data_IF_753617193038
#
_entry.id   IF_753617193038
#
_cell.length_a   1.000
_cell.length_b   1.000
_cell.length_c   1.000
_cell.angle_alpha   90.00
_cell.angle_beta   90.00
_cell.angle_gamma   90.00
#
_symmetry.space_group_name_H-M   'P 1'
#
loop_
_entity.id
_entity.type
_entity.pdbx_description
1 polymer ?
#
# COMPACT_ATOMS: atom_id res chain seq x y z
N UNK A 1 -6.42 -14.92 -3.93
CA UNK A 1 -7.90 -15.47 -3.58
C UNK A 1 -7.43 -16.61 -4.05
N UNK A 2 -7.39 -17.25 -5.43
CA UNK A 2 -7.20 -18.35 -5.58
C UNK A 2 -6.55 -19.44 -5.20
N UNK A 3 -5.02 -19.06 -3.97
CA UNK A 3 -4.20 -20.13 -3.29
C UNK A 3 -5.25 -19.96 -1.85
N UNK A 4 -6.35 -19.27 -1.56
CA UNK A 4 -6.93 -19.17 -0.15
C UNK A 4 -8.03 -20.54 -0.73
N UNK A 5 -8.49 -20.36 -1.73
CA UNK A 5 -9.31 -21.43 -1.98
C UNK A 5 -8.75 -22.75 -1.79
N UNK A 6 -7.66 -22.93 -3.21
CA UNK A 6 -6.78 -24.43 -3.09
C UNK A 6 -6.38 -24.69 -1.63
N UNK A 7 -5.89 -23.56 -1.05
CA UNK A 7 -5.52 -24.06 1.06
C UNK A 7 -7.05 -24.27 1.80
N UNK A 8 -8.06 -24.28 1.26
CA UNK A 8 -9.37 -24.93 2.19
C UNK A 8 -9.48 -25.68 1.15
N UNK A 9 -9.41 -26.15 0.28
CA UNK A 9 -9.65 -27.00 -0.63
C UNK A 9 -8.89 -28.46 -0.16
N UNK A 10 -7.16 -28.35 0.00
CA UNK A 10 -6.68 -29.25 0.31
C UNK A 10 -6.96 -30.01 1.18
N UNK A 11 -6.84 -28.53 3.02
CA UNK A 11 -7.17 -29.02 4.03
C UNK A 11 -8.12 -30.18 4.78
N UNK A 12 -9.30 -30.31 3.73
CA UNK A 12 -9.68 -31.73 3.75
C UNK A 12 -8.59 -33.07 3.84
N UNK A 13 -7.85 -32.89 2.89
CA UNK A 13 -6.90 -34.09 2.43
C UNK A 13 -5.36 -34.07 3.15
N UNK A 14 -5.17 -32.98 3.77
CA UNK A 14 -4.05 -32.95 4.24
C UNK A 14 -3.05 -33.77 5.16
N UNK A 15 -4.08 -34.85 5.47
CA UNK A 15 -3.46 -35.56 6.53
C UNK A 15 -2.69 -35.43 7.40
N UNK A 16 -3.81 -34.02 7.81
CA UNK A 16 -2.79 -33.90 9.35
C UNK A 16 -2.00 -32.97 9.04
N UNK A 17 -1.50 -32.66 8.44
CA UNK A 17 -0.44 -31.47 8.00
C UNK A 17 -1.34 -30.23 7.97
N UNK A 18 -0.40 -29.02 8.55
CA UNK A 18 -1.57 -27.71 8.95
C UNK A 18 -0.71 -26.94 7.17
N UNK A 19 -1.60 -26.47 6.48
CA UNK A 19 -1.27 -25.06 5.67
C UNK A 19 -1.59 -24.14 5.74
N UNK A 20 -0.51 -23.56 5.46
CA UNK A 20 -0.81 -21.52 5.72
C UNK A 20 -0.49 -20.84 4.36
N UNK A 21 -1.19 -19.68 4.61
CA UNK A 21 -1.39 -18.66 3.56
C UNK A 21 -0.07 -17.52 4.10
N UNK A 22 0.69 -17.69 2.91
CA UNK A 22 1.94 -16.60 3.06
C UNK A 22 1.46 -15.19 2.17
N UNK A 23 1.63 -13.79 2.59
CA UNK A 23 1.64 -12.82 1.46
C UNK A 23 3.82 -12.60 1.58
N UNK A 24 4.07 -13.07 0.23
CA UNK A 24 5.05 -12.52 -0.04
C UNK A 24 5.73 -11.70 -0.81
N UNK A 25 6.44 -10.79 -1.21
CA UNK A 25 7.33 -10.15 -1.83
C UNK A 25 6.49 -8.78 -1.89
N UNK A 26 5.92 -8.06 -0.77
CA UNK A 26 4.90 -7.18 -1.00
C UNK A 26 5.47 -5.64 -1.58
N UNK A 27 5.94 -5.35 -1.82
CA UNK A 27 6.80 -4.40 -2.72
C UNK A 27 6.34 -3.33 -3.32
N UNK A 28 5.12 -2.24 -2.59
CA UNK A 28 4.45 -1.79 -3.55
C UNK A 28 4.45 -0.14 -2.57
N UNK A 29 4.92 1.21 -3.50
CA UNK A 29 4.51 2.73 -3.29
C UNK A 29 2.83 2.56 -2.65
N UNK A 30 2.92 3.13 -2.17
CA UNK A 30 1.68 3.97 -1.42
C UNK A 30 1.11 5.10 -2.20
N UNK A 31 -0.26 5.57 -1.98
CA UNK A 31 -1.22 5.16 -1.35
C UNK A 31 -1.91 4.19 -1.45
N UNK A 32 -2.60 4.05 -3.14
CA UNK A 32 -2.88 3.24 -3.48
C UNK A 32 -2.60 1.53 -3.46
N UNK A 33 -1.87 1.20 -4.05
CA UNK A 33 -1.04 -0.07 -4.10
C UNK A 33 -1.28 -0.57 -2.85
N UNK A 34 -0.30 -0.19 -1.91
CA UNK A 34 0.24 -0.66 -0.91
C UNK A 34 -0.93 -0.38 0.04
N UNK A 35 -2.10 0.42 0.48
CA UNK A 35 -3.25 0.09 1.10
C UNK A 35 -4.01 -1.11 0.28
N UNK A 36 -4.60 -1.23 -0.38
CA UNK A 36 -5.25 -1.82 -1.11
C UNK A 36 -4.77 -3.50 -1.09
N UNK A 37 -2.65 -3.73 -1.10
CA UNK A 37 -2.45 -5.40 -0.55
C UNK A 37 -2.51 -5.42 0.35
N UNK A 38 -2.55 -4.16 1.35
CA UNK A 38 -2.64 -4.54 2.98
C UNK A 38 -4.06 -5.43 3.34
N UNK A 39 -4.86 -4.18 3.00
CA UNK A 39 -6.70 -4.61 3.04
C UNK A 39 -6.97 -5.70 2.58
N UNK A 40 -6.07 -6.47 1.05
CA UNK A 40 -6.28 -7.75 0.53
C UNK A 40 -5.83 -8.60 1.58
N UNK A 41 -4.57 -8.89 2.15
CA UNK A 41 -4.11 -9.73 3.70
C UNK A 41 -4.60 -9.66 4.25
N UNK A 42 -5.22 -8.40 4.89
CA UNK A 42 -6.28 -8.65 6.39
C UNK A 42 -7.21 -9.37 6.07
N UNK A 43 -8.24 -9.07 4.76
CA UNK A 43 -9.02 -9.92 4.72
C UNK A 43 -9.07 -11.20 4.08
N UNK A 44 -8.01 -11.89 4.07
CA UNK A 44 -7.50 -13.25 3.70
C UNK A 44 -7.29 -13.66 4.88
N UNK A 45 -7.31 -12.92 6.10
CA UNK A 45 -6.58 -13.38 7.65
C UNK A 45 -4.92 -13.76 7.81
N UNK A 46 -4.32 -13.26 6.39
CA UNK A 46 -2.79 -12.85 6.23
C UNK A 46 -2.40 -12.21 7.63
N UNK A 47 -2.09 -12.40 8.60
CA UNK A 47 -1.28 -11.54 9.86
C UNK A 47 0.20 -11.52 9.78
N UNK A 48 0.94 -12.08 8.85
CA UNK A 48 2.19 -12.08 8.62
C UNK A 48 2.13 -11.82 7.28
N UNK A 49 3.49 -10.72 6.42
CA UNK A 49 3.66 -10.06 5.00
C UNK A 49 5.15 -10.24 4.92
N UNK A 50 5.94 -10.68 4.00
CA UNK A 50 7.21 -10.22 3.95
C UNK A 50 6.62 -9.27 2.94
N UNK A 51 7.67 -7.70 3.18
CA UNK A 51 8.04 -6.95 2.57
C UNK A 51 9.65 -6.45 1.85
N UNK A 52 8.91 -6.85 0.80
CA UNK A 52 10.54 -6.15 -0.22
C UNK A 52 10.66 -4.90 -1.07
N UNK A 53 11.98 -4.46 -0.81
CA UNK A 53 12.56 -3.27 -1.07
C UNK A 53 11.50 -1.95 -0.58
N UNK A 54 11.18 -1.67 0.76
CA UNK A 54 10.45 -0.85 1.34
C UNK A 54 11.72 0.06 2.04
N UNK A 55 12.85 -0.19 2.49
CA UNK A 55 13.67 0.23 3.05
C UNK A 55 14.56 1.35 1.82
N UNK A 56 13.51 1.13 0.71
CA UNK A 56 14.16 1.82 -0.55
C UNK A 56 13.12 3.35 -1.05
N UNK A 57 12.34 2.95 -1.04
CA UNK A 57 11.01 3.95 -0.91
C UNK A 57 11.09 5.02 0.52
N UNK A 58 10.96 5.73 0.16
CA UNK A 58 10.89 7.28 1.22
C UNK A 58 9.89 7.93 1.34
N UNK A 59 8.72 6.69 1.72
CA UNK A 59 7.08 6.72 1.91
C UNK A 59 6.80 7.33 0.64
N UNK A 60 5.90 8.54 0.64
CA UNK A 60 4.95 9.22 0.04
C UNK A 60 5.69 10.92 -0.63
N UNK A 61 6.94 10.49 -0.43
CA UNK A 61 7.79 11.77 -0.65
C UNK A 61 8.00 12.48 -2.05
N UNK A 62 8.02 11.33 -3.18
CA UNK A 62 7.29 12.02 -4.19
C UNK A 62 6.08 12.65 -4.65
N UNK A 63 5.01 12.49 -3.87
CA UNK A 63 3.84 13.41 -4.09
C UNK A 63 3.91 14.40 -3.39
N UNK A 64 2.84 15.12 -3.98
CA UNK A 64 2.20 16.55 -3.35
C UNK A 64 2.36 16.47 -1.69
N UNK A 65 2.60 17.67 -1.22
CA UNK A 65 2.02 18.28 0.43
C UNK A 65 0.69 17.45 0.56
N UNK A 66 -0.44 18.18 -0.68
CA UNK A 66 -1.42 17.84 0.31
C UNK A 66 -2.60 16.61 0.25
N UNK A 67 -1.71 15.52 -1.00
CA UNK A 67 -1.56 14.32 -0.78
C UNK A 67 -1.41 13.47 0.53
N UNK A 68 0.24 13.64 0.57
CA UNK A 68 0.76 13.38 2.16
C UNK A 68 0.03 14.05 3.67
N UNK A 69 -0.96 14.93 3.53
CA UNK A 69 -1.95 15.70 4.17
C UNK A 69 -3.11 14.31 4.32
N UNK A 70 -3.35 14.82 3.11
CA UNK A 70 -5.00 13.77 3.56
C UNK A 70 -4.71 12.17 3.76
N UNK A 71 -3.71 11.59 3.42
CA UNK A 71 -3.24 10.36 3.71
C UNK A 71 -3.20 10.37 4.95
N UNK A 72 -2.54 10.98 6.13
CA UNK A 72 -1.85 11.34 7.47
C UNK A 72 -3.30 11.36 8.15
N UNK A 73 -4.23 12.03 7.70
CA UNK A 73 -5.54 12.30 8.09
C UNK A 73 -6.61 11.07 8.30
N UNK A 74 -6.66 10.24 6.76
CA UNK A 74 -7.55 9.37 6.93
C UNK A 74 -6.55 7.84 7.05
N UNK A 75 -5.29 7.68 7.47
CA UNK A 75 -4.45 6.26 7.43
C UNK A 75 -3.53 7.12 8.77
N UNK A 76 -3.67 7.94 9.88
CA UNK A 76 -2.98 8.25 10.60
C UNK A 76 -2.29 7.41 11.58
N UNK A 77 -3.39 6.09 11.69
CA UNK A 77 -2.52 5.05 12.57
C UNK A 77 -1.50 4.56 12.07
N UNK A 78 -1.20 3.94 10.26
CA UNK A 78 -0.89 3.27 9.50
C UNK A 78 0.25 3.87 9.65
N UNK A 79 0.26 5.87 9.09
CA UNK A 79 1.71 6.74 8.66
C UNK A 79 1.78 7.66 9.76
N UNK A 80 3.44 7.95 9.72
CA UNK A 80 3.53 9.32 10.74
C UNK A 80 4.05 10.40 9.78
N UNK A 81 4.26 11.24 10.31
CA UNK A 81 5.16 12.59 9.01
C UNK A 81 6.29 12.41 9.92
N UNK A 82 7.10 11.98 8.20
CA UNK A 82 9.23 11.69 8.46
C UNK A 82 9.23 13.75 8.75
N UNK A 83 9.91 13.86 9.90
CA UNK A 83 10.73 15.01 9.58
C UNK A 83 10.56 16.29 8.44
N UNK A 84 11.05 15.46 6.83
CA UNK A 84 11.05 16.32 6.10
C UNK A 84 9.85 16.33 5.44
N UNK A 85 8.60 16.21 6.11
CA UNK A 85 7.40 16.87 5.86
C UNK A 85 6.25 15.48 5.08
N UNK A 86 6.98 14.05 4.71
CA UNK A 86 6.14 14.12 3.92
C UNK A 86 5.58 12.58 4.93
N UNK A 87 4.88 11.58 4.80
CA UNK A 87 4.18 10.68 5.09
C UNK A 87 4.62 9.27 5.02
N UNK A 88 5.38 8.53 6.06
CA UNK A 88 5.94 7.42 5.43
C UNK A 88 5.41 6.47 6.77
N UNK A 89 5.74 5.34 6.31
CA UNK A 89 4.84 3.76 7.05
C UNK A 89 5.47 3.77 8.54
N UNK A 90 4.44 3.76 9.84
CA UNK A 90 4.71 4.01 11.29
C UNK A 90 4.96 2.34 11.25
N UNK A 91 5.83 1.70 11.12
CA UNK A 91 6.61 0.50 11.42
C UNK A 91 6.96 0.44 13.31
N UNK A 92 6.69 -0.36 14.10
CA UNK A 92 6.65 -0.79 15.56
C UNK A 92 6.84 -1.58 15.70
N UNK A 93 8.30 -2.61 16.17
CA UNK A 93 8.14 -3.61 16.35
C UNK A 93 8.14 -4.73 15.40
N UNK A 94 8.00 -4.32 13.96
CA UNK A 94 7.58 -5.38 12.87
C UNK A 94 6.17 -5.40 12.63
N UNK A 95 5.72 -4.62 12.93
CA UNK A 95 3.75 -4.12 13.50
C UNK A 95 3.26 -3.33 12.31
N UNK A 96 2.56 -3.31 12.01
CA UNK A 96 1.42 -2.00 11.36
C UNK A 96 0.02 -1.56 11.48
N UNK A 97 -0.21 -1.11 12.37
CA UNK A 97 -2.02 -1.11 12.57
C UNK A 97 -2.51 -0.85 11.43
N UNK A 98 -3.74 -1.37 11.28
CA UNK A 98 -4.52 -1.99 10.59
C UNK A 98 -5.90 -1.59 10.33
N UNK A 99 -6.64 -0.79 11.52
CA UNK A 99 -7.37 -0.32 11.86
C UNK A 99 -7.96 1.11 10.45
N UNK A 100 -7.28 1.86 10.39
CA UNK A 100 -8.36 2.50 8.86
C UNK A 100 -8.41 1.58 7.99
N UNK A 101 -7.25 1.16 7.50
CA UNK A 101 -6.99 0.60 6.19
C UNK A 101 -8.48 -1.00 6.33
N UNK A 102 -8.75 -1.37 7.11
CA UNK A 102 -9.70 -2.25 7.24
C UNK A 102 -11.31 -1.92 7.41
N UNK A 103 -11.31 -0.67 7.91
CA UNK A 103 -12.19 0.36 7.84
C UNK A 103 -12.68 0.66 6.20
N UNK A 104 -11.47 1.06 5.48
CA UNK A 104 -11.56 1.77 4.47
C UNK A 104 -12.20 1.03 3.03
N UNK A 105 -12.88 1.76 1.96
CA UNK A 105 -13.40 0.67 0.85
C UNK A 105 -11.91 0.57 0.62
N UNK A 106 -11.51 -1.18 0.34
CA UNK A 106 -10.41 -1.28 0.03
C UNK A 106 -9.45 -0.56 0.53
N UNK A 107 -9.33 -0.41 1.33
CA UNK A 107 -8.04 0.53 1.73
C UNK A 107 -7.84 1.67 1.61
N UNK A 108 -8.66 2.04 0.23
CA UNK A 108 -8.68 3.87 -0.15
C UNK A 108 -9.32 4.44 0.17
N UNK A 109 -9.48 5.78 1.35
CA UNK A 109 -10.63 6.48 1.88
C UNK A 109 -10.43 7.31 1.47
N UNK A 110 -10.03 7.74 0.12
CA UNK A 110 -10.16 9.05 -0.79
C UNK A 110 -9.73 8.93 -2.29
N UNK A 111 -10.30 9.75 -2.71
CA UNK A 111 -10.02 9.43 -4.21
C UNK A 111 -8.78 10.63 -4.43
N UNK A 112 -8.00 9.79 -5.09
CA UNK A 112 -6.64 9.97 -5.43
C UNK A 112 -6.45 10.91 -6.56
N UNK A 113 -7.50 11.10 -7.53
CA UNK A 113 -7.33 12.47 -9.11
C UNK A 113 -7.97 13.08 -8.19
N UNK A 114 -8.04 13.36 -7.16
CA UNK A 114 -7.82 15.10 -6.79
C UNK A 114 -6.57 15.64 -6.33
N UNK A 115 -5.82 14.73 -6.52
CA UNK A 115 -4.28 14.63 -6.04
C UNK A 115 -3.24 14.75 -6.92
N UNK A 116 -3.72 14.21 -7.72
CA UNK A 116 -2.45 14.19 -9.19
C UNK A 116 -2.99 14.96 -9.97
N UNK A 117 -1.77 15.91 -10.20
CA UNK A 117 -2.09 16.53 -11.09
C UNK A 117 -2.81 15.92 -12.86
N UNK A 118 -3.73 17.82 -12.97
CA UNK A 118 -4.39 16.58 -14.09
C UNK A 118 -3.21 16.14 -14.80
N UNK A 119 -3.84 15.01 -15.31
CA UNK A 119 -2.93 14.04 -15.90
C UNK A 119 -2.95 14.76 -17.38
N UNK A 120 -1.48 15.41 -17.96
CA UNK A 120 -1.38 16.20 -19.12
C UNK A 120 -1.67 15.32 -20.08
N UNK A 121 -2.56 15.06 -21.20
CA UNK A 121 -2.47 14.21 -21.86
C UNK A 121 -1.12 14.19 -23.12
N UNK A 122 -0.48 13.00 -23.15
CA UNK A 122 0.63 12.79 -23.61
C UNK A 122 1.55 13.56 -24.17
N UNK A 123 0.55 14.14 -25.35
CA UNK A 123 0.90 14.81 -26.23
C UNK A 123 1.48 16.50 -25.65
N UNK A 124 0.64 17.25 -24.59
CA UNK A 124 1.08 18.03 -23.69
C UNK A 124 1.88 18.30 -22.60
N UNK A 125 2.51 17.04 -22.25
CA UNK A 125 3.30 16.44 -21.37
C UNK A 125 4.85 16.40 -22.22
N UNK A 126 4.65 16.43 -23.48
CA UNK A 126 5.78 16.27 -24.35
C UNK A 126 5.95 17.60 -24.79
N UNK A 127 5.21 18.92 -25.00
CA UNK A 127 5.78 19.91 -24.65
C UNK A 127 6.41 21.04 -24.17
N UNK A 128 5.99 20.56 -23.13
CA UNK A 128 6.76 21.30 -21.58
C UNK A 128 8.10 20.62 -21.31
N UNK A 129 8.53 20.27 -22.29
CA UNK A 129 9.67 19.31 -22.04
C UNK A 129 10.54 18.36 -20.91
N UNK A 130 10.59 17.13 -21.01
CA UNK A 130 10.80 16.09 -19.76
C UNK A 130 11.99 15.67 -19.74
N UNK A 131 12.66 16.05 -21.00
CA UNK A 131 14.38 16.38 -20.93
C UNK A 131 14.74 17.20 -21.32
N UNK A 132 14.40 18.30 -21.19
CA UNK A 132 15.37 19.80 -21.58
C UNK A 132 16.83 20.15 -20.42
N UNK A 133 16.34 19.15 -19.17
CA UNK A 133 17.03 19.12 -18.03
C UNK A 133 17.73 18.44 -17.96
N UNK A 134 18.20 17.04 -18.50
CA UNK A 134 18.59 15.76 -18.55
C UNK A 134 20.37 16.30 -19.44
#
# INVERSE_FOLDING_TARGET
MANACLLRHRQTDAQGRSLILSGEDLANVGPVALLQDLAAMHALGVEHVERNGHHYFRGLSVFGQDLNDEVLNRHGDLYHRHPDGFAALSIQEGNLAMGSVASAPFGTAFAIDEWLDPWLPMDDWTERGAFADF
#
